data_IF_651709847622
#
_entry.id   IF_651709847622
#
_cell.length_a   1.000
_cell.length_b   1.000
_cell.length_c   1.000
_cell.angle_alpha   90.00
_cell.angle_beta   90.00
_cell.angle_gamma   90.00
#
_symmetry.space_group_name_H-M   'P 1'
#
loop_
_entity.id
_entity.type
_entity.pdbx_description
1 polymer ?
#
# COMPACT_ATOMS: atom_id res chain seq x y z
N UNK A 1 4.21 6.98 18.64
CA UNK A 1 3.08 6.84 18.14
C UNK A 1 3.39 5.31 17.05
N UNK A 2 1.89 4.86 16.94
CA UNK A 2 2.14 3.86 16.17
C UNK A 2 2.08 4.16 14.75
N UNK A 3 2.98 3.94 13.34
CA UNK A 3 3.05 3.85 12.45
C UNK A 3 3.56 2.79 11.34
N UNK A 4 3.16 3.15 10.21
CA UNK A 4 2.77 2.34 9.23
C UNK A 4 3.96 2.46 8.42
N UNK A 5 5.18 1.78 7.62
CA UNK A 5 6.08 1.74 7.24
C UNK A 5 5.69 1.42 5.55
N UNK A 6 5.84 2.32 4.56
CA UNK A 6 5.76 1.90 3.23
C UNK A 6 6.90 2.18 2.89
N UNK A 7 7.75 0.91 2.67
CA UNK A 7 8.85 0.39 2.09
C UNK A 7 9.09 0.56 0.70
N UNK A 8 9.49 1.62 -0.10
CA UNK A 8 9.61 2.09 -1.58
C UNK A 8 9.95 1.07 -2.51
N UNK A 9 10.72 0.12 -1.99
CA UNK A 9 10.92 -1.21 -3.07
C UNK A 9 10.20 -2.39 -2.94
N UNK A 10 8.80 -1.91 -2.34
CA UNK A 10 7.12 -2.77 -2.47
C UNK A 10 6.77 -1.83 -3.68
N UNK A 11 6.79 -1.43 -4.22
CA UNK A 11 6.37 -0.35 -5.99
C UNK A 11 7.11 -1.99 -6.98
N UNK A 12 8.39 -1.99 -6.72
CA UNK A 12 9.47 -3.30 -7.33
C UNK A 12 9.56 -3.90 -7.08
N UNK A 13 8.67 -4.92 -6.27
CA UNK A 13 8.30 -6.26 -5.66
C UNK A 13 7.37 -6.66 -6.24
N UNK A 14 6.73 -8.12 -6.52
CA UNK A 14 5.92 -8.90 -7.21
C UNK A 14 5.04 -9.78 -5.38
N UNK A 15 6.18 -9.24 -4.46
CA UNK A 15 5.56 -9.73 -2.93
C UNK A 15 5.62 -8.23 -2.20
N UNK A 16 5.71 -7.01 -2.88
CA UNK A 16 6.07 -5.87 -2.66
C UNK A 16 4.58 -5.39 -1.51
N UNK A 17 5.01 -5.04 0.00
CA UNK A 17 3.82 -4.11 1.21
C UNK A 17 3.38 -5.75 1.51
N UNK A 18 4.38 -6.60 1.90
CA UNK A 18 4.00 -7.59 2.76
C UNK A 18 2.92 -8.29 1.44
N UNK A 19 2.87 -8.61 0.61
CA UNK A 19 2.16 -9.34 -0.43
C UNK A 19 0.73 -8.20 -0.66
N UNK A 20 0.48 -7.03 -0.22
CA UNK A 20 -0.51 -6.57 0.41
C UNK A 20 -1.86 -6.95 1.33
N UNK A 21 -1.05 -8.14 2.29
CA UNK A 21 -1.28 -8.32 3.18
C UNK A 21 -1.20 -6.99 4.93
N UNK A 22 -2.36 -7.00 5.51
CA UNK A 22 -2.44 -6.40 6.75
C UNK A 22 -1.14 -6.38 7.61
N UNK A 23 -0.16 -5.78 7.99
CA UNK A 23 0.88 -5.46 8.65
C UNK A 23 0.39 -5.50 10.44
N UNK A 24 1.51 -6.48 11.08
CA UNK A 24 1.00 -6.65 12.29
C UNK A 24 0.98 -5.34 13.12
N UNK A 25 1.41 -4.49 12.98
CA UNK A 25 1.14 -3.26 13.79
C UNK A 25 -0.13 -3.26 13.47
N UNK A 26 -0.69 -2.59 12.31
CA UNK A 26 -1.98 -2.28 12.28
C UNK A 26 -3.24 -3.67 12.91
N UNK A 27 -2.77 -4.39 12.64
CA UNK A 27 -3.36 -6.00 13.35
C UNK A 27 -3.42 -5.83 14.90
N UNK A 28 -2.43 -5.61 15.49
CA UNK A 28 -2.64 -5.39 17.04
C UNK A 28 -3.04 -3.60 17.38
N UNK A 29 -3.11 -2.77 16.18
CA UNK A 29 -3.53 -1.73 16.37
C UNK A 29 -5.41 -1.98 17.05
N UNK A 30 -6.23 -2.29 15.87
CA UNK A 30 -6.92 -2.63 15.33
C UNK A 30 -7.60 -3.76 16.83
N UNK A 31 -7.09 -4.91 17.29
CA UNK A 31 -7.69 -5.16 18.30
C UNK A 31 -7.68 -4.78 19.59
N UNK A 32 -6.23 -3.90 20.15
CA UNK A 32 -6.09 -2.61 20.98
C UNK A 32 -7.42 -2.12 21.23
N UNK A 33 -8.06 -1.31 20.05
CA UNK A 33 -9.08 -0.77 20.28
C UNK A 33 -10.39 -1.56 20.06
N UNK A 34 -10.62 -2.85 19.59
CA UNK A 34 -11.48 -3.22 19.84
C UNK A 34 -12.59 -3.21 18.42
N UNK A 35 -11.96 -3.05 17.71
CA UNK A 35 -12.57 -2.86 16.16
C UNK A 35 -13.42 -3.54 15.64
N UNK A 36 -14.67 -3.62 16.08
CA UNK A 36 -15.46 -4.18 15.50
C UNK A 36 -16.30 -3.51 13.76
N UNK A 37 -14.90 -4.06 12.70
CA UNK A 37 -15.62 -3.81 11.75
C UNK A 37 -16.94 -4.71 11.52
N UNK A 38 -17.72 -4.76 9.94
CA UNK A 38 -18.50 -5.43 9.65
C UNK A 38 -18.05 -7.55 9.81
N UNK A 39 -19.07 -7.24 10.77
CA UNK A 39 -18.24 -8.98 11.38
C UNK A 39 -17.27 -9.20 12.35
N UNK A 40 -16.00 -7.77 13.13
CA UNK A 40 -15.38 -7.86 13.61
C UNK A 40 -14.19 -7.90 12.73
N UNK A 41 -13.85 -7.97 11.45
CA UNK A 41 -12.86 -7.72 10.45
C UNK A 41 -12.33 -6.59 9.44
N UNK A 42 -11.40 -6.57 9.14
CA UNK A 42 -11.31 -5.27 7.97
C UNK A 42 -11.02 -6.01 6.66
N UNK A 43 -11.68 -6.23 6.00
CA UNK A 43 -12.12 -6.67 4.42
C UNK A 43 -10.97 -6.61 3.84
N UNK A 44 -10.27 -7.71 2.97
CA UNK A 44 -9.10 -7.92 2.02
C UNK A 44 -8.92 -6.44 1.31
N UNK A 45 -10.19 -6.86 0.77
CA UNK A 45 -10.48 -5.64 -0.49
C UNK A 45 -10.63 -4.16 0.07
N UNK A 46 -10.78 -3.75 1.37
CA UNK A 46 -11.12 -2.44 1.60
C UNK A 46 -9.73 -2.17 2.19
N UNK A 47 -8.82 -3.38 2.54
CA UNK A 47 -7.44 -2.64 3.12
C UNK A 47 -6.72 -2.42 1.55
N UNK A 48 -6.57 -3.39 0.30
CA UNK A 48 -5.90 -3.34 -0.81
C UNK A 48 -6.46 -1.77 -1.40
N UNK A 49 -7.43 -1.49 -1.50
CA UNK A 49 -7.32 0.08 -1.49
C UNK A 49 -7.16 1.45 -0.68
N UNK A 50 -7.17 1.20 0.76
CA UNK A 50 -6.09 1.73 1.64
C UNK A 50 -5.22 1.58 1.04
N UNK A 51 -4.41 0.53 1.18
CA UNK A 51 -2.90 0.46 0.84
C UNK A 51 -2.76 1.16 -0.88
N UNK A 52 -3.57 1.39 -1.32
CA UNK A 52 -3.11 1.95 -3.24
C UNK A 52 -3.29 3.36 -2.61
N UNK A 53 -4.35 3.65 -1.74
CA UNK A 53 -4.48 5.32 -1.68
C UNK A 53 -3.09 5.97 -0.95
N UNK A 54 -3.00 5.19 0.36
CA UNK A 54 -1.94 5.33 0.94
C UNK A 54 -0.67 5.46 0.40
N UNK A 55 0.14 4.44 -0.46
CA UNK A 55 1.43 4.60 -1.55
C UNK A 55 0.58 5.95 -2.29
N UNK A 56 -0.28 6.12 -2.76
CA UNK A 56 -0.38 7.55 -3.41
C UNK A 56 -0.17 8.69 -2.78
N UNK A 57 -0.72 8.75 -1.85
CA UNK A 57 -0.83 10.36 -0.82
C UNK A 57 -0.16 10.14 -0.52
N UNK A 58 1.21 9.60 0.13
CA UNK A 58 2.18 9.93 1.53
C UNK A 58 3.49 8.59 0.92
N UNK A 59 3.27 8.10 -0.28
CA UNK A 59 4.73 7.43 -0.47
C UNK A 59 5.28 8.26 -1.79
N UNK A 60 4.65 7.79 -2.81
CA UNK A 60 4.89 9.11 -4.33
C UNK A 60 5.36 9.94 -4.22
N UNK A 61 4.28 11.13 -3.05
CA UNK A 61 4.76 12.15 -3.46
C UNK A 61 6.16 12.90 -2.78
N UNK A 62 6.82 11.65 -1.80
CA UNK A 62 8.27 12.11 -1.14
C UNK A 62 9.13 11.60 -1.84
N UNK A 63 9.20 10.37 -3.11
CA UNK A 63 10.19 10.06 -4.29
C UNK A 63 10.71 11.05 -4.45
N UNK A 64 11.85 10.92 -4.79
CA UNK A 64 12.89 11.84 -5.75
C UNK A 64 13.08 11.36 -7.11
N UNK A 65 12.06 10.38 -7.71
CA UNK A 65 11.67 9.78 -9.18
C UNK A 65 10.57 10.14 -9.12
N UNK A 66 9.95 10.37 -10.43
CA UNK A 66 9.00 10.33 -11.03
C UNK A 66 8.50 9.21 -11.20
N UNK A 67 7.66 8.54 -10.27
CA UNK A 67 6.79 7.07 -10.60
C UNK A 67 5.28 7.49 -10.54
N UNK A 68 4.94 6.45 -12.44
CA UNK A 68 3.85 6.36 -12.23
C UNK A 68 3.68 4.65 -11.87
N UNK A 69 2.31 4.65 -11.12
CA UNK A 69 1.86 3.05 -10.69
C UNK A 69 0.32 2.78 -11.27
N UNK A 70 0.63 1.38 -11.28
CA UNK A 70 -0.65 0.70 -11.93
C UNK A 70 -1.04 -0.15 -10.42
N UNK A 71 -2.90 0.05 -10.10
CA UNK A 71 -3.25 -1.08 -9.40
C UNK A 71 -3.57 -2.16 -9.93
N UNK A 72 -3.31 -3.30 -9.58
CA UNK A 72 -3.59 -4.39 -10.45
C UNK A 72 -4.85 -5.62 -9.28
N UNK A 73 -5.67 -5.69 -9.65
CA UNK A 73 -7.00 -6.62 -9.53
C UNK A 73 -6.41 -7.80 -8.84
N UNK A 74 -5.44 -7.95 -8.35
CA UNK A 74 -5.16 -9.35 -8.01
C UNK A 74 -5.31 -9.62 -5.72
N UNK A 75 -4.99 -11.20 -5.83
CA UNK A 75 -4.56 -11.31 -3.81
C UNK A 75 -3.24 -10.38 -3.65
N UNK A 76 -2.64 -10.32 -4.47
CA UNK A 76 -1.48 -9.97 -4.30
C UNK A 76 -1.20 -8.31 -4.56
N UNK A 77 0.06 -8.08 -4.05
CA UNK A 77 0.67 -6.64 -3.79
C UNK A 77 -0.50 -5.51 -5.15
N UNK A 78 -1.06 -4.75 -4.44
CA UNK A 78 -2.28 -4.50 -5.34
C UNK A 78 -1.79 -3.03 -6.28
N UNK A 79 -0.65 -2.52 -5.79
CA UNK A 79 0.17 -1.61 -6.53
C UNK A 79 1.10 -1.65 -6.50
N UNK A 80 2.17 -1.72 -7.79
CA UNK A 80 3.49 -1.75 -8.49
C UNK A 80 3.32 -0.11 -9.34
N UNK A 81 4.71 -0.08 -9.34
CA UNK A 81 5.60 1.13 -10.65
C UNK A 81 5.46 0.30 -11.58
N UNK A 82 4.64 1.29 -12.47
CA UNK A 82 4.41 1.12 -14.19
C UNK A 82 5.81 1.61 -14.73
N UNK A 83 6.17 2.91 -14.23
CA UNK A 83 7.17 3.64 -14.97
C UNK A 83 8.28 4.35 -13.57
N UNK A 84 9.97 4.51 -13.51
CA UNK A 84 10.47 4.96 -12.78
C UNK A 84 11.44 6.29 -13.71
N UNK A 85 11.06 7.42 -13.73
CA UNK A 85 11.62 8.49 -14.72
C UNK A 85 11.00 8.33 -15.72
N UNK A 86 10.16 7.85 -16.59
CA UNK A 86 9.86 7.73 -17.77
C UNK A 86 10.26 5.93 -18.22
N UNK A 87 10.82 5.38 -17.65
CA UNK A 87 11.58 3.89 -17.53
C UNK A 87 10.51 3.13 -17.53
N UNK A 88 10.08 1.92 -18.35
CA UNK A 88 8.94 1.02 -18.21
C UNK A 88 9.75 0.52 -17.25
N UNK A 89 9.29 -0.16 -16.05
CA UNK A 89 9.39 -1.61 -15.02
C UNK A 89 8.82 -2.57 -14.95
N UNK A 90 7.78 -2.48 -15.65
CA UNK A 90 7.00 -3.72 -15.65
C UNK A 90 7.43 -5.24 -15.77
N UNK A 91 8.83 -5.30 -16.52
CA UNK A 91 9.45 -6.11 -16.56
C UNK A 91 10.17 -7.14 -15.07
N UNK A 92 9.79 -6.57 -14.12
CA UNK A 92 10.22 -6.61 -12.58
C UNK A 92 8.92 -7.22 -12.25
N UNK A 93 8.02 -7.24 -12.55
CA UNK A 93 6.20 -7.39 -11.88
C UNK A 93 6.38 -8.99 -11.66
N UNK A 94 6.68 -9.51 -12.78
CA UNK A 94 6.47 -11.11 -13.02
C UNK A 94 8.27 -12.02 -12.42
N UNK A 95 9.37 -11.63 -13.31
CA UNK A 95 10.49 -12.01 -13.28
C UNK A 95 11.29 -11.84 -11.86
N UNK A 96 10.91 -10.43 -11.00
CA UNK A 96 11.45 -10.16 -10.14
C UNK A 96 13.06 -10.49 -10.16
N UNK A 97 14.02 -9.82 -11.64
CA UNK A 97 15.37 -10.31 -11.87
C UNK A 97 15.80 -9.21 -13.08
N UNK A 98 16.71 -8.35 -12.93
CA UNK A 98 16.95 -7.31 -13.58
C UNK A 98 17.48 -5.83 -12.74
N UNK A 99 17.83 -5.23 -13.26
CA UNK A 99 17.93 -3.90 -13.13
C UNK A 99 16.82 -3.52 -12.46
N UNK A 100 17.17 -2.64 -10.64
CA UNK A 100 16.23 -2.08 -10.17
C UNK A 100 16.82 -0.61 -9.88
N UNK A 101 15.26 0.19 -10.37
CA UNK A 101 16.03 1.70 -10.01
C UNK A 101 16.03 1.81 -8.59
N UNK A 102 17.05 2.80 -8.03
CA UNK A 102 16.78 3.13 -6.41
C UNK A 102 16.05 4.27 -6.64
N UNK A 103 14.97 3.76 -5.48
CA UNK A 103 13.89 4.71 -4.77
C UNK A 103 14.42 5.25 -3.34
N UNK A 104 14.44 6.85 -3.66
CA UNK A 104 14.50 7.71 -2.82
C UNK A 104 13.49 8.30 -2.36
N UNK A 105 13.31 8.55 -0.75
CA UNK A 105 13.75 7.86 0.03
C UNK A 105 13.07 6.05 0.22
N UNK A 106 14.17 5.44 1.20
CA UNK A 106 13.83 3.90 1.35
C UNK A 106 12.48 3.58 1.90
N UNK A 107 12.24 4.49 2.75
CA UNK A 107 10.73 4.64 3.30
C UNK A 107 10.06 5.33 3.83
N UNK A 108 8.66 5.55 3.24
CA UNK A 108 8.15 6.62 4.42
C UNK A 108 7.27 6.07 5.71
N UNK A 109 7.07 7.15 6.63
CA UNK A 109 6.02 6.16 7.89
C UNK A 109 5.15 7.07 8.13
N UNK A 110 3.76 6.37 7.92
CA UNK A 110 2.26 6.98 7.79
C UNK A 110 1.70 6.54 8.83
N UNK A 111 1.91 7.91 10.21
CA UNK A 111 0.72 7.66 11.26
C UNK A 111 -0.26 6.39 11.04
N UNK A 112 -0.16 5.99 12.12
CA UNK A 112 -1.80 5.13 12.36
C UNK A 112 -3.28 5.79 12.26
N UNK A 113 -3.12 7.10 12.67
CA UNK A 113 -4.29 7.70 12.79
C UNK A 113 -5.25 7.88 11.19
N UNK A 114 -3.84 8.46 10.37
CA UNK A 114 -3.99 8.96 9.01
C UNK A 114 -4.24 7.63 8.11
N UNK A 115 -4.19 6.12 8.50
CA UNK A 115 -4.21 5.08 8.14
C UNK A 115 -5.77 4.54 8.53
N UNK A 116 -5.98 5.17 9.97
CA UNK A 116 -7.14 4.93 10.39
C UNK A 116 -8.49 5.30 9.63
N UNK A 117 -8.31 6.52 9.18
CA UNK A 117 -8.87 7.93 8.64
C UNK A 117 -9.65 6.84 7.38
N UNK A 118 -8.55 6.68 6.65
CA UNK A 118 -8.45 5.75 5.55
C UNK A 118 -9.46 5.03 5.29
N UNK A 119 -9.31 3.33 6.39
CA UNK A 119 -9.88 3.07 6.60
C UNK A 119 -10.91 2.91 6.75
N UNK A 120 -11.58 4.10 7.58
CA UNK A 120 -13.20 4.33 8.17
C UNK A 120 -13.47 5.25 6.70
N UNK A 121 -12.83 5.87 6.16
CA UNK A 121 -13.49 6.29 4.56
C UNK A 121 -14.29 5.56 3.63
N UNK A 122 -13.12 4.42 3.46
CA UNK A 122 -13.42 3.05 2.78
C UNK A 122 -14.24 2.09 2.57
N UNK A 123 -14.44 2.31 4.32
CA UNK A 123 -15.67 1.19 4.88
C UNK A 123 -17.08 1.98 4.71
N UNK A 124 -16.93 3.49 4.90
CA UNK A 124 -18.24 4.42 4.77
C UNK A 124 -18.58 4.25 3.29
N UNK A 125 -18.00 4.34 2.50
CA UNK A 125 -18.13 4.34 0.41
C UNK A 125 -18.65 3.23 0.53
N UNK A 126 -19.82 3.04 0.37
CA UNK A 126 -20.59 2.14 -0.44
C UNK A 126 -21.03 3.11 -1.54
N UNK A 127 -20.76 1.84 -2.78
CA UNK A 127 -21.30 2.42 -3.95
C UNK A 127 -23.36 1.67 -3.56
N UNK A 128 -24.37 3.03 -4.21
CA UNK A 128 -25.16 2.63 -4.11
C UNK A 128 -25.76 1.40 -5.35
N UNK A 129 -26.49 0.70 -4.61
CA UNK A 129 -26.98 -0.42 -5.18
C UNK A 129 -27.35 -0.36 -6.73
#
# INVERSE_FOLDING_TARGET
MKELELASEGLLSKWGFNDGDKPDELLDHLDAIGFTGRGGYLPGQVWHRVLCRLVREHLIPQLDQDVEVATLETNHNPIRAHTVDGADVTYIWRKGRGPRPELTPESVCVPIDVVMAAINEEMTVQPEA
#
